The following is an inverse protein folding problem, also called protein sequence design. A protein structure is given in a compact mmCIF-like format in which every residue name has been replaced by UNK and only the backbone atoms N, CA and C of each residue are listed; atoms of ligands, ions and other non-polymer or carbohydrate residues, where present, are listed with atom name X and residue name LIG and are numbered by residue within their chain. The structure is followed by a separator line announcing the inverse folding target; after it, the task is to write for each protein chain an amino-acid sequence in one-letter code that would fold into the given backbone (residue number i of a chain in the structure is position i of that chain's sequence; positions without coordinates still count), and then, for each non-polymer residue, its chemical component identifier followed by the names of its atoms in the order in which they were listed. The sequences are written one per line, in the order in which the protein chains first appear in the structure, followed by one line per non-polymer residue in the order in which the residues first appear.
data_IF_220244868309
#
_entry.id   IF_220244868309
#
_cell.length_a   1.000
_cell.length_b   1.000
_cell.length_c   1.000
_cell.angle_alpha   90.00
_cell.angle_beta   90.00
_cell.angle_gamma   90.00
#
_symmetry.space_group_name_H-M   'P 1'
#
loop_
_entity.id
_entity.type
_entity.pdbx_description
1 polymer ?
#
# COMPACT_ATOMS: atom_id res chain seq x y z
N UNK A 1 -12.22 0.94 20.97
CA UNK A 1 -12.50 0.70 19.74
C UNK A 1 -13.13 -0.46 19.49
N UNK A 2 -13.43 -0.26 18.04
CA UNK A 2 -13.84 -1.46 17.65
C UNK A 2 -13.77 -1.60 16.00
N UNK A 3 -13.13 -2.68 15.15
CA UNK A 3 -12.79 -2.81 13.98
C UNK A 3 -13.23 -3.95 12.98
N UNK A 4 -13.85 -4.10 12.07
CA UNK A 4 -14.72 -4.91 11.35
C UNK A 4 -14.10 -4.57 9.83
N UNK A 5 -13.57 -6.35 9.56
CA UNK A 5 -13.04 -5.91 8.06
C UNK A 5 -13.15 -7.70 7.34
N UNK A 6 -12.88 -7.29 6.39
CA UNK A 6 -12.84 -8.94 5.78
C UNK A 6 -11.34 -8.86 4.83
N UNK A 7 -10.60 -9.87 5.35
CA UNK A 7 -8.90 -10.20 4.61
C UNK A 7 -8.99 -10.79 3.74
N UNK A 8 -8.14 -10.69 2.42
CA UNK A 8 -7.52 -11.82 2.07
C UNK A 8 -6.31 -12.23 1.51
N UNK A 9 -6.04 -12.95 1.20
CA UNK A 9 -4.52 -13.81 0.81
C UNK A 9 -4.67 -14.52 0.18
N UNK A 10 -3.49 -14.37 -1.16
CA UNK A 10 -3.64 -16.01 -2.20
C UNK A 10 -2.24 -15.94 -2.46
N UNK A 11 -1.83 -16.91 -2.95
CA UNK A 11 -0.23 -17.24 -3.48
C UNK A 11 -0.61 -18.19 -4.72
N UNK A 12 -0.12 -17.90 -5.46
CA UNK A 12 -0.32 -18.86 -6.58
C UNK A 12 1.24 -18.95 -7.27
N UNK A 13 1.67 -20.49 -7.59
CA UNK A 13 3.11 -20.80 -8.11
C UNK A 13 2.65 -21.30 -9.11
N UNK A 14 3.29 -21.45 -10.62
CA UNK A 14 3.17 -21.66 -11.68
C UNK A 14 4.98 -21.38 -12.70
N UNK A 15 4.69 -22.55 -13.60
CA UNK A 15 5.87 -22.74 -14.54
C UNK A 15 5.37 -21.50 -15.49
N UNK A 16 5.88 -20.14 -15.80
CA UNK A 16 5.53 -19.40 -17.12
C UNK A 16 6.95 -19.75 -18.08
N UNK A 17 6.13 -20.20 -19.22
CA UNK A 17 8.04 -20.44 -20.24
C UNK A 17 8.62 -21.81 -19.18
N UNK A 18 9.93 -21.47 -19.55
CA UNK A 18 10.89 -21.96 -18.92
C UNK A 18 11.20 -21.42 -17.12
N UNK A 19 10.50 -19.92 -17.10
CA UNK A 19 10.93 -19.76 -15.79
C UNK A 19 10.10 -20.27 -14.45
N UNK A 20 9.90 -19.83 -13.25
CA UNK A 20 8.97 -20.13 -11.99
C UNK A 20 8.63 -18.64 -11.44
N UNK A 21 7.26 -18.77 -11.49
CA UNK A 21 6.63 -17.42 -11.13
C UNK A 21 5.97 -17.58 -9.94
N UNK A 22 5.54 -16.62 -9.19
CA UNK A 22 4.92 -16.92 -7.80
C UNK A 22 4.25 -15.48 -7.76
N UNK A 23 2.74 -15.55 -8.13
CA UNK A 23 2.22 -14.12 -7.77
C UNK A 23 1.58 -14.35 -5.99
N UNK A 24 1.77 -13.22 -5.11
CA UNK A 24 0.89 -12.78 -3.85
C UNK A 24 -0.07 -11.56 -3.86
N UNK A 25 -1.08 -11.97 -3.33
CA UNK A 25 -2.10 -10.90 -3.01
C UNK A 25 -2.16 -10.92 -1.73
N UNK A 26 -2.52 -9.69 -1.50
CA UNK A 26 -2.47 -9.19 0.54
C UNK A 26 -3.65 -7.88 0.06
N UNK A 27 -4.96 -8.26 0.84
CA UNK A 27 -6.04 -7.43 0.48
C UNK A 27 -6.72 -7.32 1.91
N UNK A 28 -7.11 -5.90 2.17
CA UNK A 28 -8.08 -6.16 3.43
C UNK A 28 -9.43 -4.63 2.97
N UNK A 29 -10.35 -4.74 3.34
CA UNK A 29 -11.61 -4.64 3.21
C UNK A 29 -12.17 -4.16 4.64
N UNK A 30 -11.77 -2.78 5.07
CA UNK A 30 -12.47 -2.38 6.28
C UNK A 30 -13.75 -2.00 5.84
N UNK A 31 -14.73 -2.23 7.11
CA UNK A 31 -16.36 -2.58 6.57
C UNK A 31 -16.88 -1.35 7.85
N UNK A 32 -16.03 -1.74 9.47
CA UNK A 32 -16.50 -1.46 10.08
C UNK A 32 -14.91 -0.23 11.44
N UNK A 33 -14.99 1.38 11.41
CA UNK A 33 -13.71 1.81 12.31
C UNK A 33 -14.47 2.46 13.28
N UNK A 34 -14.95 2.03 14.84
CA UNK A 34 -15.74 2.95 15.69
C UNK A 34 -14.79 3.17 16.72
N UNK A 35 -15.03 4.42 17.49
CA UNK A 35 -14.10 4.40 18.56
C UNK A 35 -15.28 5.14 19.31
N UNK A 36 -15.19 5.10 20.83
CA UNK A 36 -16.23 5.38 21.66
C UNK A 36 -15.26 6.52 22.80
N UNK A 37 -15.98 7.41 22.78
CA UNK A 37 -15.18 8.30 23.73
C UNK A 37 -15.52 7.92 24.88
N UNK A 38 -16.68 7.70 25.59
CA UNK A 38 -17.30 7.32 26.96
C UNK A 38 -17.61 5.56 26.70
N UNK A 39 -17.44 4.92 27.93
CA UNK A 39 -17.90 3.72 27.90
C UNK A 39 -19.46 3.24 28.39
N UNK A 40 -20.03 4.22 28.56
CA UNK A 40 -20.74 4.64 29.57
C UNK A 40 -21.95 4.67 28.11
N UNK A 41 -21.79 5.45 27.24
CA UNK A 41 -22.37 6.11 26.14
C UNK A 41 -21.85 4.65 24.68
N UNK A 42 -22.86 3.49 24.99
CA UNK A 42 -22.28 2.72 23.77
C UNK A 42 -23.45 3.06 22.34
N UNK A 43 -23.93 3.75 22.69
CA UNK A 43 -25.09 4.29 21.31
C UNK A 43 -23.95 5.36 20.46
N UNK A 44 -23.12 6.01 21.23
CA UNK A 44 -22.54 7.19 20.79
C UNK A 44 -21.50 6.64 20.24
N UNK A 45 -20.93 6.98 19.05
CA UNK A 45 -19.46 6.01 18.75
C UNK A 45 -18.80 7.32 17.31
N UNK A 46 -18.23 7.54 17.01
CA UNK A 46 -17.34 7.82 15.62
C UNK A 46 -16.68 7.26 15.19
N UNK A 47 -17.58 6.89 13.93
CA UNK A 47 -16.92 6.02 12.53
C UNK A 47 -16.43 6.79 11.24
N UNK A 48 -15.13 5.93 11.53
CA UNK A 48 -13.62 6.57 10.71
C UNK A 48 -13.22 5.57 9.74
N UNK A 49 -14.26 4.66 9.01
CA UNK A 49 -13.72 4.00 7.73
C UNK A 49 -14.26 5.29 6.57
N UNK A 50 -13.26 5.18 5.87
CA UNK A 50 -12.78 6.22 4.61
C UNK A 50 -12.05 7.48 5.23
N UNK A 51 -11.56 7.55 6.67
CA UNK A 51 -10.99 8.58 6.98
C UNK A 51 -9.04 8.54 6.50
N UNK A 52 -8.53 8.93 6.53
CA UNK A 52 -7.28 8.75 5.84
C UNK A 52 -6.47 7.82 6.42
N UNK A 53 -6.82 7.36 7.49
CA UNK A 53 -6.00 6.55 8.70
C UNK A 53 -6.63 4.63 8.37
N UNK A 54 -7.72 5.50 8.39
CA UNK A 54 -8.58 4.31 7.84
C UNK A 54 -9.61 3.74 6.83
N UNK A 55 -8.65 3.39 5.39
CA UNK A 55 -8.99 3.92 4.00
C UNK A 55 -9.96 2.29 3.97
N UNK A 56 -10.61 2.39 3.11
CA UNK A 56 -11.78 1.24 3.14
C UNK A 56 -10.88 -0.08 2.23
N UNK A 57 -10.33 0.06 1.21
CA UNK A 57 -9.53 -0.77 0.91
C UNK A 57 -7.98 -0.61 1.19
N UNK A 58 -7.27 -1.62 1.31
CA UNK A 58 -5.79 -2.08 0.89
C UNK A 58 -5.10 -2.97 0.54
N UNK A 59 -4.68 -3.32 -1.05
CA UNK A 59 -3.55 -4.48 -1.43
C UNK A 59 -2.17 -4.01 -1.33
N UNK A 60 -1.72 -5.05 -1.33
CA UNK A 60 -0.13 -5.68 -2.29
C UNK A 60 -0.46 -6.48 -3.29
N UNK A 61 0.01 -6.57 -4.51
CA UNK A 61 0.18 -7.76 -5.13
C UNK A 61 2.04 -7.92 -5.34
N UNK A 62 2.08 -8.78 -5.50
CA UNK A 62 3.43 -9.27 -5.79
C UNK A 62 3.66 -10.03 -6.68
N UNK A 63 4.46 -10.11 -7.77
CA UNK A 63 4.82 -11.00 -8.78
C UNK A 63 6.31 -11.25 -8.90
N UNK A 64 6.69 -12.61 -8.55
CA UNK A 64 8.16 -12.65 -8.76
C UNK A 64 8.93 -13.49 -9.89
N UNK A 65 9.72 -13.51 -10.67
CA UNK A 65 9.97 -14.46 -11.92
C UNK A 65 11.40 -14.80 -11.64
N UNK A 66 11.47 -16.44 -11.50
CA UNK A 66 12.90 -16.54 -11.82
C UNK A 66 13.09 -17.55 -12.65
N UNK A 67 14.30 -16.97 -13.80
CA UNK A 67 14.42 -17.91 -14.82
C UNK A 67 16.03 -17.95 -14.80
N UNK A 68 16.55 -19.68 -14.17
CA UNK A 68 18.16 -20.03 -14.65
C UNK A 68 18.58 -18.41 -13.50
N UNK A 69 19.36 -17.82 -14.14
CA UNK A 69 20.46 -17.20 -13.02
C UNK A 69 19.63 -15.75 -12.71
N UNK A 70 18.68 -15.45 -13.34
CA UNK A 70 17.81 -14.11 -13.34
C UNK A 70 16.61 -14.65 -12.32
N UNK A 71 15.94 -12.65 -11.80
CA UNK A 71 15.40 -13.07 -10.98
C UNK A 71 14.91 -11.54 -11.51
N UNK A 72 13.41 -11.63 -11.71
CA UNK A 72 12.31 -10.17 -11.57
C UNK A 72 11.55 -10.07 -10.48
N UNK A 73 11.17 -8.95 -10.00
CA UNK A 73 10.18 -8.81 -8.77
C UNK A 73 9.35 -7.68 -8.80
N UNK A 74 8.29 -7.50 -9.30
CA UNK A 74 7.07 -6.24 -9.31
C UNK A 74 6.24 -6.30 -8.03
N UNK A 75 6.39 -5.51 -6.87
CA UNK A 75 5.26 -4.70 -6.22
C UNK A 75 4.74 -4.03 -6.74
N UNK A 76 3.38 -4.34 -6.18
CA UNK A 76 2.17 -3.03 -6.16
C UNK A 76 1.72 -3.08 -4.99
N UNK A 77 1.67 -1.70 -4.78
CA UNK A 77 0.84 -0.96 -3.29
C UNK A 77 -0.33 -0.37 -3.99
N UNK A 78 -1.63 -0.43 -3.17
CA UNK A 78 -2.81 0.35 -3.55
C UNK A 78 -3.67 0.32 -2.14
N UNK A 79 -3.92 2.41 -1.70
CA UNK A 79 -4.41 2.31 -0.88
C UNK A 79 -5.64 2.80 -1.38
N UNK A 80 -6.94 2.70 -1.06
CA UNK A 80 -8.10 3.37 -1.29
C UNK A 80 -8.17 5.02 -1.56
N UNK A 81 -9.08 6.11 -1.96
CA UNK A 81 -9.39 7.07 -1.82
C UNK A 81 -9.75 7.19 -0.20
N UNK A 82 -9.62 8.48 0.21
CA UNK A 82 -9.74 8.45 1.49
C UNK A 82 -10.61 10.19 1.86
N UNK A 83 -11.14 10.38 3.09
CA UNK A 83 -11.23 11.85 3.06
C UNK A 83 -10.40 12.33 4.24
N UNK A 84 -9.69 13.28 3.85
CA UNK A 84 -8.68 14.23 5.01
C UNK A 84 -9.39 14.45 6.36
N UNK A 85 -10.54 14.67 6.35
CA UNK A 85 -11.30 14.74 7.73
C UNK A 85 -12.09 13.60 7.84
N UNK A 86 -12.51 13.55 9.30
CA UNK A 86 -13.09 12.39 9.66
C UNK A 86 -14.60 12.61 8.51
N UNK A 87 -15.62 11.07 8.32
CA UNK A 87 -16.62 10.86 7.96
C UNK A 87 -17.46 11.71 8.52
N UNK A 88 -17.93 12.13 9.74
CA UNK A 88 -18.61 13.12 10.19
C UNK A 88 -18.38 14.21 10.24
N UNK A 89 -17.11 14.35 10.14
CA UNK A 89 -16.97 16.30 9.97
C UNK A 89 -17.23 16.56 7.99
N UNK A 90 -17.01 15.58 7.58
CA UNK A 90 -17.26 16.00 6.42
C UNK A 90 -18.71 15.95 5.88
N UNK A 91 -19.93 15.14 6.74
CA UNK A 91 -21.10 14.73 6.43
C UNK A 91 -21.99 16.33 7.22
N UNK A 92 -21.58 16.91 8.00
CA UNK A 92 -21.98 18.14 8.67
C UNK A 92 -21.51 19.37 7.66
N UNK A 93 -20.14 19.25 7.09
CA UNK A 93 -19.48 20.03 6.57
C UNK A 93 -18.35 19.76 5.34
N UNK A 94 -19.04 19.73 4.17
CA UNK A 94 -18.40 18.85 3.10
C UNK A 94 -16.86 20.12 2.62
N UNK A 95 -17.14 21.28 2.70
CA UNK A 95 -16.09 21.93 2.65
C UNK A 95 -15.39 22.68 3.28
N UNK A 96 -14.88 22.06 4.74
CA UNK A 96 -14.23 22.04 5.83
C UNK A 96 -12.59 22.28 5.51
N UNK A 97 -12.15 21.05 4.41
CA UNK A 97 -11.03 21.43 4.03
C UNK A 97 -10.95 21.06 2.39
N UNK A 98 -9.66 21.71 2.35
CA UNK A 98 -9.38 21.83 0.24
C UNK A 98 -7.84 21.65 0.44
N UNK A 99 -7.58 20.58 -0.49
CA UNK A 99 -8.90 19.13 -0.93
C UNK A 99 -9.48 18.48 0.38
N UNK A 100 -10.67 18.19 0.03
CA UNK A 100 -11.19 17.17 1.29
C UNK A 100 -11.44 16.21 1.18
N UNK A 101 -10.48 15.33 -0.22
CA UNK A 101 -10.02 13.89 -0.11
C UNK A 101 -9.16 13.75 -0.94
N UNK A 102 -8.61 12.09 -0.86
CA UNK A 102 -7.20 11.99 -1.46
C UNK A 102 -7.64 11.00 -2.47
N UNK A 103 -7.37 11.09 -3.76
CA UNK A 103 -7.69 10.12 -4.80
C UNK A 103 -6.65 8.30 -3.87
N UNK A 104 -7.05 7.91 -4.91
CA UNK A 104 -6.34 6.47 -4.98
C UNK A 104 -4.92 6.51 -4.91
N UNK A 105 -3.96 5.85 -3.91
CA UNK A 105 -3.00 5.92 -4.49
C UNK A 105 -2.46 4.64 -4.97
N UNK A 106 -1.86 4.12 -5.86
CA UNK A 106 -1.11 2.81 -6.32
C UNK A 106 0.49 3.22 -7.01
N UNK A 107 1.53 2.69 -6.72
CA UNK A 107 2.46 2.80 -6.35
C UNK A 107 3.20 1.32 -7.20
N UNK A 108 4.55 2.01 -7.82
CA UNK A 108 5.08 0.37 -8.49
C UNK A 108 6.34 0.17 -8.20
N UNK A 109 7.23 -0.78 -7.76
CA UNK A 109 8.21 -0.96 -7.06
C UNK A 109 8.84 -2.25 -8.04
N UNK A 110 10.00 -2.26 -8.87
CA UNK A 110 10.61 -3.17 -9.77
C UNK A 110 12.64 -3.38 -9.04
N UNK A 111 12.65 -5.06 -9.17
CA UNK A 111 13.83 -5.27 -9.16
C UNK A 111 14.11 -6.25 -9.79
N UNK A 112 15.21 -6.05 -10.60
CA UNK A 112 16.05 -7.35 -11.49
C UNK A 112 17.33 -7.51 -10.93
N UNK A 113 17.75 -8.89 -10.94
CA UNK A 113 18.81 -8.93 -10.13
C UNK A 113 19.35 -10.65 -11.28
N UNK A 114 20.85 -10.79 -11.00
CA UNK A 114 21.20 -11.70 -11.86
C UNK A 114 22.78 -12.79 -10.36
N UNK A 115 22.80 -13.79 -10.74
CA UNK A 115 23.32 -14.86 -9.78
C UNK A 115 24.72 -15.41 -10.73
N UNK A 116 25.39 -15.11 -10.58
CA UNK A 116 26.84 -15.44 -11.17
C UNK A 116 26.83 -17.29 -11.49
N UNK A 117 26.72 -17.55 -12.29
CA UNK A 117 27.10 -19.16 -12.32
C UNK A 117 28.41 -19.44 -11.46
N UNK A 118 28.14 -20.54 -10.61
CA UNK A 118 29.51 -21.18 -10.13
C UNK A 118 30.07 -19.88 -8.82
N UNK A 119 29.26 -19.13 -8.67
CA UNK A 119 29.94 -18.37 -7.59
C UNK A 119 28.61 -18.06 -6.62
N UNK A 120 28.53 -17.26 -5.44
CA UNK A 120 28.16 -16.54 -4.59
C UNK A 120 27.47 -15.34 -4.98
N UNK A 121 28.07 -14.70 -5.92
CA UNK A 121 27.61 -13.30 -6.01
C UNK A 121 26.40 -12.97 -6.50
N UNK A 122 25.43 -12.45 -5.69
CA UNK A 122 24.20 -11.95 -6.64
C UNK A 122 24.68 -10.43 -7.03
N UNK A 123 24.34 -9.74 -7.93
CA UNK A 123 24.09 -8.35 -8.41
C UNK A 123 22.81 -7.86 -8.54
N UNK A 124 22.21 -6.73 -8.08
CA UNK A 124 20.81 -6.57 -8.48
C UNK A 124 20.15 -5.06 -8.72
N UNK A 125 19.38 -4.88 -9.49
CA UNK A 125 19.20 -2.99 -9.72
C UNK A 125 17.58 -2.85 -9.27
N UNK A 126 17.12 -2.06 -8.68
CA UNK A 126 15.89 -2.20 -8.05
C UNK A 126 15.45 -0.40 -8.24
N UNK A 127 14.17 -0.33 -8.23
CA UNK A 127 13.41 0.94 -8.96
C UNK A 127 12.11 1.23 -7.58
N UNK A 128 12.53 2.10 -6.59
CA UNK A 128 11.12 2.17 -5.79
C UNK A 128 10.18 3.10 -6.64
N UNK A 129 8.55 2.93 -6.54
CA UNK A 129 7.97 4.27 -7.15
C UNK A 129 8.40 4.77 -8.02
N UNK A 130 8.34 3.67 -9.57
CA UNK A 130 9.39 3.43 -10.55
C UNK A 130 8.56 4.71 -11.44
N UNK A 131 7.03 4.92 -11.54
CA UNK A 131 6.27 5.84 -12.17
C UNK A 131 6.81 7.18 -11.66
N UNK A 132 7.27 7.81 -10.31
CA UNK A 132 7.09 8.91 -9.10
C UNK A 132 5.57 9.39 -9.05
N UNK A 133 5.05 8.53 -8.91
CA UNK A 133 3.87 8.73 -7.96
C UNK A 133 3.62 10.46 -6.84
N UNK A 134 3.59 11.16 -6.97
CA UNK A 134 3.60 12.11 -5.75
C UNK A 134 2.23 11.64 -4.82
N UNK A 135 2.96 11.64 -3.63
CA UNK A 135 2.27 11.79 -2.11
C UNK A 135 0.85 12.92 -2.29
N UNK A 136 -0.14 12.41 -1.63
CA UNK A 136 -1.23 13.68 -1.96
C UNK A 136 -0.69 15.05 -1.09
N UNK A 137 -1.29 16.35 -1.61
CA UNK A 137 -0.31 17.62 -0.96
C UNK A 137 -0.63 17.74 -0.02
N UNK A 138 0.54 18.54 0.79
CA UNK A 138 1.06 18.41 2.23
C UNK A 138 1.12 17.37 2.61
N UNK A 139 1.77 16.04 2.10
CA UNK A 139 1.77 14.51 2.87
C UNK A 139 3.60 14.86 2.77
N UNK A 140 4.10 15.09 4.19
CA UNK A 140 5.66 15.16 3.93
C UNK A 140 6.33 13.84 4.80
N UNK A 141 5.36 12.83 5.11
CA UNK A 141 5.64 11.65 5.98
C UNK A 141 6.19 12.24 7.82
N UNK A 142 5.34 12.99 7.77
CA UNK A 142 5.90 13.64 9.19
C UNK A 142 5.15 13.41 10.60
N UNK A 143 3.84 12.75 9.77
CA UNK A 143 2.27 12.56 10.60
C UNK A 143 1.72 10.83 10.55
N UNK A 144 0.78 10.81 11.30
CA UNK A 144 0.62 9.44 11.64
C UNK A 144 -0.66 9.40 10.29
N UNK A 145 -0.81 10.56 9.95
CA UNK A 145 -1.95 10.63 8.66
C UNK A 145 -1.27 10.53 7.23
N UNK A 146 0.26 11.04 7.01
CA UNK A 146 0.78 11.12 5.79
C UNK A 146 1.61 9.55 5.95
N UNK A 147 1.87 8.31 6.77
CA UNK A 147 2.71 7.25 6.45
C UNK A 147 1.82 6.35 5.86
N UNK A 148 0.84 6.16 5.34
CA UNK A 148 -0.06 5.38 4.33
C UNK A 148 1.22 6.16 2.95
N UNK A 149 1.89 6.86 2.39
CA UNK A 149 1.92 7.17 1.25
C UNK A 149 3.93 7.69 0.87
N UNK A 150 3.98 7.21 0.01
CA UNK A 150 5.80 7.06 -0.55
C UNK A 150 6.21 8.89 -0.54
N UNK A 151 6.78 9.48 0.53
CA UNK A 151 7.37 10.57 0.55
C UNK A 151 8.19 10.89 0.03
N UNK A 152 9.39 9.79 -0.34
CA UNK A 152 10.53 9.65 -1.12
C UNK A 152 10.47 10.28 -2.57
N UNK A 153 9.68 9.79 -3.10
CA UNK A 153 9.19 10.02 -4.83
C UNK A 153 9.82 8.78 -5.58
N UNK A 154 10.72 8.69 -6.84
CA UNK A 154 11.42 7.66 -7.35
C UNK A 154 12.80 7.07 -7.02
N UNK A 155 13.02 5.84 -6.37
CA UNK A 155 14.65 6.06 -6.24
C UNK A 155 15.28 4.72 -6.55
N UNK A 156 16.47 4.79 -7.47
CA UNK A 156 16.75 3.84 -7.54
C UNK A 156 17.95 3.33 -6.54
N UNK A 157 18.36 2.02 -6.45
CA UNK A 157 19.34 1.32 -5.96
C UNK A 157 20.12 0.15 -6.98
N UNK A 158 21.34 -0.15 -6.18
CA UNK A 158 21.97 -0.88 -7.04
C UNK A 158 22.84 -1.96 -5.87
N UNK A 159 22.38 -3.19 -5.72
CA UNK A 159 23.22 -3.73 -4.88
C UNK A 159 23.83 -5.33 -5.13
N UNK A 160 24.44 -5.50 -3.87
CA UNK A 160 25.17 -6.56 -4.39
C UNK A 160 25.01 -7.30 -3.01
N UNK A 161 25.13 -9.04 -3.28
CA UNK A 161 24.93 -10.20 -2.15
C UNK A 161 25.81 -11.51 -2.08
#
# INVERSE_FOLDING_TARGET
SRRVGVDLEMDYRFQLGEGNTVLRLVGTRLIQSREWVFQDFPAEYDEYVTYVTDPRWRAQFQTKYNWNEWRASWDMNYVDGNLRVTPESYNSNPGSASPIKNGSYTYHNFQFGYQFPGSKIDVYLGIDNAFDKDPPRNYFGSDFTSALYDNIGRFFYLGTT
#
